data_IF_837759754010
#
_entry.id   IF_837759754010
#
_cell.length_a   1.000
_cell.length_b   1.000
_cell.length_c   1.000
_cell.angle_alpha   90.00
_cell.angle_beta   90.00
_cell.angle_gamma   90.00
#
_symmetry.space_group_name_H-M   'P 1'
#
loop_
_entity.id
_entity.type
_entity.pdbx_description
1 polymer ?
#
# COMPACT_ATOMS: atom_id res chain seq x y z
N UNK A 1 -8.76 -4.89 -18.13
CA UNK A 1 -7.72 -4.00 -18.69
C UNK A 1 -6.14 -4.40 -19.56
N UNK A 2 -5.39 -3.83 -20.02
CA UNK A 2 -4.23 -4.41 -20.29
C UNK A 2 -3.28 -3.95 -19.15
N UNK A 3 -2.32 -5.36 -19.00
CA UNK A 3 -1.32 -5.15 -17.60
C UNK A 3 -0.66 -4.27 -17.91
N UNK A 4 -0.22 -3.91 -19.27
CA UNK A 4 0.63 -2.24 -19.07
C UNK A 4 0.26 -0.84 -18.63
N UNK A 5 -1.47 -1.01 -18.50
CA UNK A 5 -1.61 0.04 -18.33
C UNK A 5 -2.58 -0.29 -16.81
N UNK A 6 -2.36 -1.20 -16.21
CA UNK A 6 -2.54 -1.58 -14.70
C UNK A 6 -1.02 -1.22 -14.20
N UNK A 7 -0.22 -1.76 -14.82
CA UNK A 7 1.50 -0.75 -13.71
C UNK A 7 1.38 0.51 -13.78
N UNK A 8 0.79 1.22 -14.86
CA UNK A 8 0.58 2.77 -14.97
C UNK A 8 0.14 3.09 -13.96
N UNK A 9 -1.14 2.82 -13.83
CA UNK A 9 -1.82 3.29 -12.49
C UNK A 9 -1.49 2.63 -11.19
N UNK A 10 -0.61 1.48 -11.00
CA UNK A 10 -0.09 0.98 -9.46
C UNK A 10 0.51 2.00 -9.25
N UNK A 11 1.79 2.27 -10.61
CA UNK A 11 3.24 3.33 -10.19
C UNK A 11 2.49 4.96 -9.88
N UNK A 12 1.66 5.46 -10.18
CA UNK A 12 0.81 6.20 -9.94
C UNK A 12 0.28 6.33 -8.19
N UNK A 13 -0.20 5.10 -8.04
CA UNK A 13 -0.87 4.81 -6.99
C UNK A 13 0.03 4.83 -5.54
N UNK A 14 1.55 3.68 -5.94
CA UNK A 14 2.63 4.20 -4.97
C UNK A 14 3.06 5.69 -4.79
N UNK A 15 3.48 6.27 -5.79
CA UNK A 15 3.54 7.90 -5.90
C UNK A 15 2.94 8.25 -4.30
N UNK A 16 1.40 8.18 -5.17
CA UNK A 16 -0.03 9.25 -4.11
C UNK A 16 0.41 8.35 -3.22
N UNK A 17 0.78 7.38 -2.37
CA UNK A 17 0.75 6.33 -1.41
C UNK A 17 2.36 7.37 -0.19
N UNK A 18 2.99 7.31 -0.98
CA UNK A 18 4.72 7.45 -0.28
C UNK A 18 4.33 9.04 0.13
N UNK A 19 3.71 10.00 -0.75
CA UNK A 19 3.14 11.21 -0.14
C UNK A 19 2.53 11.56 0.57
N UNK A 20 1.68 10.91 1.13
CA UNK A 20 0.81 10.56 2.10
C UNK A 20 1.51 10.41 3.63
N UNK A 21 2.27 9.26 3.06
CA UNK A 21 3.03 8.96 4.18
C UNK A 21 4.46 9.41 4.58
N UNK A 22 4.81 10.47 3.66
CA UNK A 22 6.12 11.59 4.08
C UNK A 22 4.97 12.80 4.97
N UNK A 23 3.96 13.21 4.31
CA UNK A 23 3.20 14.12 5.16
C UNK A 23 2.92 13.65 6.61
N UNK A 24 2.29 12.09 6.85
CA UNK A 24 1.72 11.52 7.70
C UNK A 24 3.06 11.58 9.07
N UNK A 25 4.46 11.54 8.34
CA UNK A 25 5.52 11.43 9.43
C UNK A 25 5.67 12.93 9.94
N UNK A 26 5.61 14.22 9.39
CA UNK A 26 5.43 15.14 9.64
C UNK A 26 4.83 15.79 11.29
N UNK A 27 3.80 14.42 11.72
CA UNK A 27 3.00 14.63 12.58
C UNK A 27 3.33 13.41 13.59
N UNK A 28 4.17 12.66 13.74
CA UNK A 28 5.05 11.67 14.66
C UNK A 28 6.06 12.05 15.58
N UNK A 29 4.76 13.12 16.00
CA UNK A 29 6.13 14.04 17.20
C UNK A 29 4.62 13.59 18.14
N UNK A 30 4.81 13.35 19.74
CA UNK A 30 3.33 12.98 20.94
C UNK A 30 3.27 14.23 20.97
N UNK A 31 3.88 15.69 21.39
CA UNK A 31 2.92 17.22 21.01
C UNK A 31 2.16 17.53 20.18
N UNK A 32 2.67 17.09 19.25
CA UNK A 32 1.78 17.45 17.90
C UNK A 32 0.69 16.70 17.14
N UNK A 33 0.26 15.47 18.33
CA UNK A 33 -0.01 14.83 17.81
C UNK A 33 -1.52 15.11 18.62
N UNK A 34 -1.29 15.48 20.16
CA UNK A 34 -2.25 16.01 20.71
C UNK A 34 -3.09 17.48 20.13
N UNK A 35 -2.30 18.11 19.43
CA UNK A 35 -2.60 19.71 18.56
C UNK A 35 -3.45 19.46 17.82
N UNK A 36 -3.11 18.39 17.09
CA UNK A 36 -3.48 18.57 15.45
C UNK A 36 -3.65 16.97 15.08
N UNK A 37 -4.56 16.27 15.54
CA UNK A 37 -5.16 15.45 15.55
C UNK A 37 -5.97 14.95 14.28
N UNK A 38 -6.83 16.13 14.31
CA UNK A 38 -7.98 16.01 13.16
C UNK A 38 -7.56 16.55 11.83
N UNK A 39 -6.29 17.02 11.59
CA UNK A 39 -5.23 17.32 10.31
C UNK A 39 -4.41 15.98 10.12
N UNK A 40 -4.38 15.25 10.68
CA UNK A 40 -3.71 14.08 10.72
C UNK A 40 -4.74 12.75 10.15
N UNK A 41 -6.02 13.09 10.89
CA UNK A 41 -6.88 12.30 10.60
C UNK A 41 -7.68 12.17 8.60
N UNK A 42 -7.43 13.52 8.43
CA UNK A 42 -7.81 13.68 7.04
C UNK A 42 -6.59 13.30 6.16
N UNK A 43 -5.64 13.05 6.57
CA UNK A 43 -4.14 13.07 6.14
C UNK A 43 -4.67 11.07 5.45
N UNK A 44 -4.92 10.68 7.13
CA UNK A 44 -5.10 9.14 7.35
C UNK A 44 -6.06 8.59 6.61
N UNK A 45 -7.30 9.53 6.41
CA UNK A 45 -8.82 9.03 5.52
C UNK A 45 -8.20 8.74 3.92
N UNK A 46 -7.54 9.90 3.25
CA UNK A 46 -7.40 10.10 2.12
C UNK A 46 -6.09 8.57 1.78
N UNK A 47 -5.35 8.81 2.39
CA UNK A 47 -4.35 7.57 2.50
C UNK A 47 -5.04 5.85 2.64
N UNK A 48 -6.01 6.16 3.39
CA UNK A 48 -6.80 4.76 3.54
C UNK A 48 -7.55 4.74 2.35
N UNK A 49 -8.51 5.24 1.59
CA UNK A 49 -9.03 5.32 0.23
C UNK A 49 -8.19 5.27 -0.49
N UNK A 50 -7.02 5.50 -0.67
CA UNK A 50 -5.85 4.82 -1.89
C UNK A 50 -5.44 3.56 -2.00
N UNK A 51 -5.30 3.45 -0.33
CA UNK A 51 -4.52 2.52 -0.34
C UNK A 51 -5.59 1.24 -0.54
N UNK A 52 -6.81 1.59 -0.11
CA UNK A 52 -7.99 0.28 -0.29
C UNK A 52 -8.10 0.02 -1.54
N UNK A 53 -8.27 1.11 -2.71
CA UNK A 53 -8.24 0.77 -4.08
C UNK A 53 -7.15 0.26 -4.85
N UNK A 54 -5.94 0.53 -4.28
CA UNK A 54 -4.74 0.10 -4.57
C UNK A 54 -4.62 -1.56 -4.35
N UNK A 55 -4.70 -1.34 -3.13
CA UNK A 55 -5.13 -3.56 -2.75
C UNK A 55 -6.15 -4.00 -3.48
N UNK A 56 -7.46 -3.84 -3.34
CA UNK A 56 -7.92 -4.14 -4.44
C UNK A 56 -8.06 -4.66 -5.79
N UNK A 57 -7.55 -3.36 -6.41
CA UNK A 57 -6.95 -3.66 -7.61
C UNK A 57 -6.13 -4.64 -7.99
N UNK A 58 -5.08 -5.07 -7.11
CA UNK A 58 -4.03 -5.72 -7.21
C UNK A 58 -4.58 -7.21 -6.87
N UNK A 59 -5.75 -7.23 -5.81
CA UNK A 59 -6.27 -8.58 -5.60
C UNK A 59 -7.07 -9.26 -6.83
N UNK A 60 -7.87 -7.95 -6.94
CA UNK A 60 -9.33 -8.49 -8.39
C UNK A 60 -9.02 -8.24 -9.48
N UNK A 61 -8.11 -7.79 -10.11
CA UNK A 61 -7.16 -7.24 -11.67
C UNK A 61 -5.73 -8.37 -11.47
N UNK A 62 -4.58 -7.41 -11.08
CA UNK A 62 -3.06 -7.43 -11.10
C UNK A 62 -3.04 -9.08 -11.07
N UNK A 63 -2.60 -9.80 -9.70
CA UNK A 63 -2.31 -10.71 -10.07
C UNK A 63 -3.65 -11.73 -9.95
N UNK A 64 -4.75 -11.81 -10.16
CA UNK A 64 -5.37 -12.88 -11.07
C UNK A 64 -5.16 -13.36 -12.44
N UNK A 65 -4.88 -12.24 -12.76
CA UNK A 65 -4.38 -11.85 -14.61
C UNK A 65 -2.99 -12.58 -14.64
N UNK A 66 -2.30 -12.36 -13.74
CA UNK A 66 -0.83 -13.14 -13.44
C UNK A 66 -0.59 -14.15 -13.36
N UNK A 67 -1.48 -15.05 -12.50
CA UNK A 67 -1.76 -16.43 -12.33
C UNK A 67 -1.56 -17.11 -13.57
N UNK A 68 -2.72 -16.32 -14.37
CA UNK A 68 -2.82 -17.02 -15.74
C UNK A 68 -2.26 -16.70 -16.82
N UNK A 69 -1.20 -15.81 -16.78
CA UNK A 69 -0.29 -15.01 -17.90
C UNK A 69 0.69 -16.95 -18.10
N UNK A 70 1.05 -16.70 -19.68
CA UNK A 70 1.57 -17.94 -20.26
C UNK A 70 2.71 -17.95 -20.02
N UNK A 71 3.72 -16.88 -19.45
CA UNK A 71 5.25 -17.09 -18.88
C UNK A 71 4.81 -17.80 -17.68
N UNK A 72 5.53 -18.76 -17.52
CA UNK A 72 5.78 -19.52 -16.25
C UNK A 72 6.98 -18.59 -15.17
N UNK A 73 7.74 -18.17 -15.46
CA UNK A 73 8.91 -17.21 -14.55
C UNK A 73 7.72 -16.24 -13.83
N UNK A 74 6.96 -15.27 -14.72
CA UNK A 74 5.93 -14.25 -14.36
C UNK A 74 4.79 -14.99 -13.38
N UNK A 75 4.31 -16.02 -13.78
CA UNK A 75 2.97 -16.85 -12.64
C UNK A 75 3.97 -17.21 -11.16
N UNK A 76 4.68 -17.72 -11.42
CA UNK A 76 5.57 -17.69 -10.07
C UNK A 76 5.93 -16.76 -9.33
N UNK A 77 6.54 -15.83 -9.76
CA UNK A 77 7.00 -14.73 -9.07
C UNK A 77 5.91 -13.81 -8.60
N UNK A 78 4.19 -14.18 -9.13
CA UNK A 78 3.31 -13.13 -8.68
C UNK A 78 2.74 -13.70 -7.76
N UNK A 79 2.80 -15.48 -7.87
CA UNK A 79 2.28 -16.34 -6.91
C UNK A 79 2.96 -15.84 -5.39
N UNK A 80 4.54 -15.95 -5.40
CA UNK A 80 5.27 -15.90 -4.72
C UNK A 80 5.24 -14.51 -3.54
N UNK A 81 4.73 -13.47 -4.91
CA UNK A 81 4.75 -11.93 -3.89
C UNK A 81 3.65 -11.99 -3.27
N UNK A 82 2.21 -12.61 -3.80
CA UNK A 82 0.82 -12.58 -3.79
C UNK A 82 0.71 -13.48 -2.22
N UNK A 83 1.52 -14.19 -1.90
CA UNK A 83 1.69 -15.43 -0.72
C UNK A 83 2.46 -14.66 0.57
N UNK A 84 3.56 -13.69 -0.02
CA UNK A 84 4.60 -12.66 1.05
C UNK A 84 3.53 -11.74 1.50
N UNK A 85 2.93 -11.25 0.63
CA UNK A 85 2.58 -9.98 1.17
C UNK A 85 0.55 -10.49 1.28
N UNK A 86 0.49 -11.60 1.35
CA UNK A 86 -1.11 -11.95 1.15
C UNK A 86 -1.25 -12.21 3.50
N UNK A 87 -2.44 -11.24 3.17
CA UNK A 87 -2.86 -10.49 4.70
C UNK A 87 -2.52 -9.35 4.61
N UNK A 88 -1.61 -8.32 4.04
CA UNK A 88 -1.50 -7.21 4.19
C UNK A 88 -2.55 -6.42 4.62
N UNK A 89 -3.78 -6.85 3.36
CA UNK A 89 -4.98 -5.82 3.06
C UNK A 89 -5.69 -6.40 4.85
N UNK A 90 -5.62 -7.31 5.03
CA UNK A 90 -6.44 -7.61 6.23
C UNK A 90 -5.72 -7.14 7.61
N UNK A 91 -4.53 -6.75 7.53
CA UNK A 91 -3.77 -6.39 8.66
C UNK A 91 -4.25 -5.00 8.55
N UNK A 92 -3.86 -4.09 7.47
CA UNK A 92 -4.44 -2.79 6.97
C UNK A 92 -5.61 -2.24 7.71
N UNK A 93 -6.85 -3.01 7.38
CA UNK A 93 -8.33 -2.83 7.53
C UNK A 93 -8.15 -3.03 9.37
N UNK A 94 -7.55 -3.80 9.88
CA UNK A 94 -7.20 -3.77 11.24
C UNK A 94 -6.62 -2.82 11.88
N UNK A 95 -5.73 -2.29 11.42
CA UNK A 95 -5.03 -0.90 12.01
C UNK A 95 -5.55 -0.32 11.40
N UNK A 96 -6.91 0.51 10.25
CA UNK A 96 -7.11 1.35 9.95
C UNK A 96 -8.48 1.73 11.18
N UNK A 97 -9.44 0.59 11.53
CA UNK A 97 -10.35 0.29 12.45
C UNK A 97 -10.01 0.27 13.72
N UNK A 98 -8.38 0.31 14.18
CA UNK A 98 -7.80 0.21 15.42
C UNK A 98 -7.84 1.68 15.59
N UNK A 99 -7.32 3.10 14.50
CA UNK A 99 -6.68 4.18 14.61
C UNK A 99 -7.62 4.90 13.98
N UNK A 100 -9.33 4.55 14.08
CA UNK A 100 -9.96 5.17 13.22
C UNK A 100 -10.46 6.56 14.02
N UNK A 101 -10.62 6.87 14.94
CA UNK A 101 -11.29 8.14 15.69
C UNK A 101 -9.58 8.85 16.17
N UNK A 102 -9.84 10.36 16.50
CA UNK A 102 -9.13 10.96 17.23
C UNK A 102 -8.50 10.56 18.59
N UNK A 103 -9.83 10.10 19.37
CA UNK A 103 -9.57 10.14 20.62
C UNK A 103 -8.80 8.44 20.89
N UNK A 104 -8.75 7.62 20.23
CA UNK A 104 -7.85 6.59 20.15
C UNK A 104 -6.01 7.09 20.11
N UNK A 105 -5.69 7.51 18.80
CA UNK A 105 -4.61 8.21 18.55
C UNK A 105 -4.00 9.21 19.54
N UNK A 106 -4.79 10.20 20.14
CA UNK A 106 -4.46 10.92 21.40
C UNK A 106 -3.78 10.06 22.58
N UNK A 107 -4.88 9.31 23.04
CA UNK A 107 -4.81 8.75 24.25
C UNK A 107 -3.48 7.35 24.13
N UNK A 108 -3.15 7.33 22.85
CA UNK A 108 -2.08 6.14 22.56
C UNK A 108 -0.82 6.52 21.66
N UNK A 109 -0.80 8.00 21.83
CA UNK A 109 0.14 8.53 20.52
C UNK A 109 1.57 7.72 20.01
N UNK A 110 2.04 6.69 21.36
CA UNK A 110 3.47 6.28 20.77
C UNK A 110 3.04 5.36 20.29
N UNK A 111 1.85 4.35 20.71
CA UNK A 111 1.48 2.94 20.02
C UNK A 111 1.29 3.31 18.45
N UNK A 112 0.39 4.37 18.36
CA UNK A 112 -0.11 4.79 17.24
C UNK A 112 1.30 5.12 16.11
N UNK A 113 2.40 5.77 16.32
CA UNK A 113 3.43 5.81 16.06
C UNK A 113 4.26 4.76 15.19
N UNK A 114 4.29 4.15 16.54
CA UNK A 114 5.25 2.58 16.60
C UNK A 114 4.38 1.72 15.17
N UNK A 115 2.88 1.54 15.10
CA UNK A 115 2.28 0.97 14.85
C UNK A 115 1.97 1.31 13.24
N UNK A 116 1.78 2.43 13.09
CA UNK A 116 1.75 3.36 11.79
C UNK A 116 3.14 2.95 10.86
N UNK A 117 4.28 3.32 11.58
CA UNK A 117 5.94 3.19 10.75
C UNK A 117 5.66 1.53 10.29
N UNK A 118 5.48 0.46 11.73
CA UNK A 118 5.47 -1.62 10.53
C UNK A 118 4.36 -1.17 9.50
N UNK A 119 3.36 -0.53 9.71
CA UNK A 119 2.19 -0.41 8.74
C UNK A 119 2.68 0.19 7.41
N UNK A 120 3.66 1.31 7.52
CA UNK A 120 3.74 2.30 6.29
C UNK A 120 5.30 1.49 5.67
N UNK A 121 5.83 1.10 6.52
CA UNK A 121 7.16 0.13 6.09
C UNK A 121 6.72 -1.28 5.42
N UNK A 122 6.27 -1.76 5.59
CA UNK A 122 5.76 -3.24 5.07
C UNK A 122 4.79 -2.40 3.87
N UNK A 123 3.87 -1.69 3.87
CA UNK A 123 3.44 -1.29 2.30
C UNK A 123 4.24 -0.61 1.62
N UNK A 124 5.41 -0.06 1.66
CA UNK A 124 6.49 0.50 0.71
C UNK A 124 7.16 -0.52 0.36
N UNK A 125 7.47 -1.46 1.61
CA UNK A 125 8.26 -2.61 1.11
C UNK A 125 7.67 -3.16 -0.24
N UNK A 126 6.26 -3.76 -0.41
CA UNK A 126 5.61 -4.12 -1.22
C UNK A 126 5.73 -3.41 -2.55
N UNK A 127 5.44 -2.42 -2.19
CA UNK A 127 5.41 -1.09 -3.22
C UNK A 127 6.80 -1.18 -3.98
N UNK A 128 8.00 -1.14 -3.39
CA UNK A 128 9.20 -1.31 -4.22
C UNK A 128 9.35 -2.63 -4.83
N UNK A 129 9.68 -3.72 -3.84
CA UNK A 129 8.92 -5.00 -4.56
C UNK A 129 8.63 -4.99 -6.33
N UNK A 130 7.28 -4.27 -6.11
CA UNK A 130 6.47 -4.76 -7.24
C UNK A 130 6.87 -3.26 -8.20
N UNK A 131 7.20 -2.27 -7.58
CA UNK A 131 8.08 -1.14 -8.60
C UNK A 131 9.23 -1.87 -9.54
N UNK A 132 10.09 -2.47 -8.32
CA UNK A 132 11.45 -2.55 -9.59
C UNK A 132 12.12 -4.07 -10.05
N UNK A 133 11.07 -5.26 -9.41
CA UNK A 133 11.13 -6.36 -10.51
C UNK A 133 9.71 -6.90 -11.19
N UNK A 134 8.71 -6.75 -10.56
CA UNK A 134 7.59 -6.86 -10.71
C UNK A 134 7.41 -6.65 -12.20
N UNK A 135 6.72 -5.19 -12.23
CA UNK A 135 6.57 -4.78 -13.22
C UNK A 135 7.41 -4.66 -14.47
N UNK A 136 8.56 -4.28 -14.50
CA UNK A 136 10.00 -4.12 -15.48
C UNK A 136 9.54 -5.63 -16.04
N UNK A 137 9.17 -6.90 -15.42
CA UNK A 137 8.90 -8.30 -16.02
C UNK A 137 7.93 -7.84 -16.66
N UNK A 138 6.70 -7.47 -16.49
CA UNK A 138 5.15 -7.27 -17.05
C UNK A 138 5.77 -6.61 -18.26
N UNK A 139 6.10 -5.57 -18.44
CA UNK A 139 6.34 -4.51 -19.82
C UNK A 139 7.02 -4.95 -20.13
N UNK A 140 8.30 -5.92 -19.70
CA UNK A 140 9.15 -6.79 -20.70
C UNK A 140 8.51 -7.25 -21.56
N UNK A 141 7.55 -8.41 -21.15
CA UNK A 141 7.15 -9.87 -21.59
C UNK A 141 5.64 -9.01 -22.69
N UNK A 142 4.72 -7.86 -22.48
CA UNK A 142 4.09 -6.99 -23.08
C UNK A 142 4.61 -6.37 -24.00
N UNK A 143 5.64 -5.90 -23.98
CA UNK A 143 6.79 -5.49 -25.51
C UNK A 143 6.81 -5.98 -26.18
N UNK A 144 7.29 -7.42 -26.72
CA UNK A 144 7.48 -8.73 -27.66
C UNK A 144 6.16 -9.36 -28.05
N UNK A 145 5.40 -9.08 -27.38
CA UNK A 145 3.60 -9.81 -27.86
C UNK A 145 2.79 -9.02 -28.95
#
# INVERSE_FOLDING_TARGET
MKLTQTTKILRKQHEGLLKYTEKIFTFFDVEKLKKEVGQLRILLSQFTKLSNWHLSLEDEILYPALFKHENSELRSTAKMYSEEMGGLKKTFAEYNKKWTNEGSIESNSDEFIKESRIMFDALSARNQKENNELFPMIESLESTS
#
